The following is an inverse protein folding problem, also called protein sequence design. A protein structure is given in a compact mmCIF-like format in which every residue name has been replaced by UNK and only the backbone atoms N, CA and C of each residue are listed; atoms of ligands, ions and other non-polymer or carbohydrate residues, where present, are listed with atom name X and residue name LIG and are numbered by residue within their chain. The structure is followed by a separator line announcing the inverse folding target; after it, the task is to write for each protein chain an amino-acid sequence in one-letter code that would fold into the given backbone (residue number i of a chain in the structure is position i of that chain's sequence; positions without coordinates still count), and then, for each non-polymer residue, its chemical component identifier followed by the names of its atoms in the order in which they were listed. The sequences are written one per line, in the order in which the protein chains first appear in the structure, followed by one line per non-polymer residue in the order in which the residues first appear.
data_IF_793540992439
#
_entry.id   IF_793540992439
#
_cell.length_a   1.000
_cell.length_b   1.000
_cell.length_c   1.000
_cell.angle_alpha   90.00
_cell.angle_beta   90.00
_cell.angle_gamma   90.00
#
_symmetry.space_group_name_H-M   'P 1'
#
loop_
_entity.id
_entity.type
_entity.pdbx_description
1 polymer ?
#
# COMPACT_ATOMS: atom_id res chain seq x y z
N UNK A 1 81.56 11.52 -2.62
CA UNK A 1 80.57 11.03 -1.76
C UNK A 1 79.04 11.50 -1.64
N UNK A 2 78.27 10.93 -2.55
CA UNK A 2 76.81 11.12 -2.54
C UNK A 2 76.02 12.69 -2.96
N UNK A 3 75.87 12.81 -4.34
CA UNK A 3 74.68 12.43 -4.88
C UNK A 3 73.19 13.59 -4.17
N UNK A 4 72.82 14.57 -4.59
CA UNK A 4 71.34 14.99 -4.84
C UNK A 4 71.30 15.47 -6.12
N UNK A 5 70.57 14.81 -7.19
CA UNK A 5 69.97 15.32 -8.20
C UNK A 5 68.36 15.71 -8.49
N UNK A 6 67.73 16.78 -8.24
CA UNK A 6 66.70 17.49 -8.20
C UNK A 6 65.93 16.95 -9.29
N UNK A 7 65.07 16.04 -8.57
CA UNK A 7 64.09 15.38 -10.11
C UNK A 7 62.89 15.92 -9.85
N UNK A 8 62.55 16.74 -10.55
CA UNK A 8 60.87 17.49 -10.70
C UNK A 8 60.12 16.32 -11.26
N UNK A 9 59.47 15.51 -10.25
CA UNK A 9 58.14 15.32 -10.71
C UNK A 9 56.63 15.77 -10.65
N UNK A 10 56.50 16.32 -12.00
CA UNK A 10 55.11 16.44 -12.27
C UNK A 10 54.11 15.03 -12.01
N UNK A 11 53.42 15.70 -11.03
CA UNK A 11 52.51 14.61 -10.45
C UNK A 11 50.96 15.18 -11.51
N UNK A 12 50.78 14.23 -12.40
CA UNK A 12 49.93 14.12 -13.01
C UNK A 12 48.41 13.62 -12.22
N UNK A 13 48.11 14.41 -11.78
CA UNK A 13 46.32 14.28 -11.36
C UNK A 13 45.58 13.67 -12.30
N UNK A 14 45.74 12.07 -12.00
CA UNK A 14 44.49 11.19 -13.01
C UNK A 14 43.38 11.32 -11.93
N UNK A 15 42.12 12.26 -12.52
CA UNK A 15 40.74 12.11 -11.97
C UNK A 15 40.55 10.76 -12.17
N UNK A 16 40.30 9.84 -10.99
CA UNK A 16 39.96 8.67 -10.73
C UNK A 16 38.16 9.01 -10.84
N UNK A 17 38.07 8.58 -11.65
CA UNK A 17 36.28 8.68 -12.05
C UNK A 17 35.93 7.39 -10.92
N UNK A 18 35.60 8.28 -9.52
CA UNK A 18 35.08 7.25 -8.74
C UNK A 18 33.42 6.59 -9.75
N UNK A 19 33.38 5.79 -9.89
CA UNK A 19 32.14 4.78 -10.36
C UNK A 19 31.24 4.97 -8.57
N UNK A 20 29.85 5.94 -9.39
CA UNK A 20 28.95 6.07 -8.43
C UNK A 20 28.76 4.18 -8.34
N UNK A 21 28.24 4.30 -7.37
CA UNK A 21 27.66 2.89 -6.50
C UNK A 21 26.61 2.36 -7.41
N UNK A 22 26.60 1.57 -8.12
CA UNK A 22 25.73 0.49 -9.16
C UNK A 22 24.74 0.59 -8.17
N UNK A 23 23.59 0.50 -8.31
CA UNK A 23 22.15 0.87 -8.08
C UNK A 23 21.65 -0.94 -7.34
N UNK A 24 21.80 -1.01 -6.35
CA UNK A 24 21.58 -2.56 -5.44
C UNK A 24 20.61 -3.54 -6.66
N UNK A 25 21.18 -3.92 -7.71
CA UNK A 25 20.26 -5.20 -8.47
C UNK A 25 19.58 -5.30 -7.61
N UNK A 26 17.93 -5.54 -7.80
CA UNK A 26 16.62 -5.93 -7.36
C UNK A 26 17.21 -7.64 -7.64
N UNK A 27 16.68 -7.92 -6.19
CA UNK A 27 16.67 -9.72 -6.48
C UNK A 27 15.11 -10.18 -7.29
N UNK A 28 15.91 -10.95 -8.45
CA UNK A 28 14.68 -11.71 -8.66
C UNK A 28 13.04 -12.15 -7.65
N UNK A 29 12.14 -11.68 -8.62
CA UNK A 29 10.78 -12.31 -8.18
C UNK A 29 10.79 -13.67 -7.21
N UNK A 30 10.52 -14.21 -6.06
CA UNK A 30 10.35 -15.53 -6.14
C UNK A 30 8.86 -15.98 -6.10
N UNK A 31 7.61 -16.58 -6.69
CA UNK A 31 6.37 -16.78 -6.27
C UNK A 31 6.43 -18.08 -5.05
N UNK A 32 5.08 -17.11 -3.99
CA UNK A 32 4.99 -18.00 -2.63
C UNK A 32 3.87 -18.71 -3.45
N UNK A 33 4.33 -20.29 -3.39
CA UNK A 33 3.79 -21.54 -3.62
C UNK A 33 3.01 -21.84 -2.55
N UNK A 34 1.50 -21.38 -2.39
CA UNK A 34 0.74 -21.75 -1.34
C UNK A 34 0.31 -23.26 -1.61
N UNK A 35 -0.63 -23.90 -0.65
CA UNK A 35 -1.13 -25.04 -0.29
C UNK A 35 -2.10 -24.91 -0.13
N UNK A 36 -3.45 -25.88 -0.56
CA UNK A 36 -4.73 -25.67 -0.41
C UNK A 36 -5.85 -25.24 0.96
N UNK A 37 -5.01 -25.46 2.44
CA UNK A 37 -5.42 -25.15 3.10
C UNK A 37 -4.63 -23.48 3.52
N UNK A 38 -3.37 -23.14 2.81
CA UNK A 38 -2.88 -21.60 3.24
C UNK A 38 -3.40 -20.77 2.20
N UNK A 39 -4.40 -21.32 1.18
CA UNK A 39 -4.78 -19.96 0.18
C UNK A 39 -6.20 -20.10 0.72
N UNK A 40 -6.77 -21.27 1.13
CA UNK A 40 -7.88 -20.77 1.98
C UNK A 40 -8.12 -19.56 3.45
N UNK A 41 -6.85 -19.64 4.38
CA UNK A 41 -6.32 -19.12 4.88
C UNK A 41 -6.23 -17.47 4.72
N UNK A 42 -5.58 -17.35 3.44
CA UNK A 42 -5.22 -16.44 2.60
C UNK A 42 -6.42 -15.27 2.41
N UNK A 43 -7.47 -16.24 1.57
CA UNK A 43 -8.54 -15.52 1.04
C UNK A 43 -9.48 -15.63 2.16
N UNK A 44 -9.86 -16.07 3.43
CA UNK A 44 -10.62 -15.73 4.49
C UNK A 44 -9.89 -14.17 5.13
N UNK A 45 -8.28 -14.18 5.03
CA UNK A 45 -7.79 -12.97 6.06
C UNK A 45 -8.28 -11.85 4.20
N UNK A 46 -7.84 -11.78 2.71
CA UNK A 46 -8.92 -10.88 2.32
C UNK A 46 -10.45 -10.11 2.45
N UNK A 47 -10.99 -11.53 2.71
CA UNK A 47 -12.04 -11.17 2.85
C UNK A 47 -12.39 -10.49 4.79
N UNK A 48 -11.91 -11.05 5.42
CA UNK A 48 -11.73 -9.82 6.93
C UNK A 48 -11.09 -8.54 6.55
N UNK A 49 -10.42 -8.36 5.56
CA UNK A 49 -9.48 -7.18 4.83
C UNK A 49 -10.85 -5.58 5.01
N UNK A 50 -11.99 -6.49 3.77
CA UNK A 50 -12.80 -5.82 3.34
C UNK A 50 -14.27 -5.34 4.29
N UNK A 51 -13.83 -6.62 4.93
CA UNK A 51 -15.05 -6.59 6.44
C UNK A 51 -14.79 -5.63 7.07
N UNK A 52 -13.59 -5.40 7.73
CA UNK A 52 -13.04 -4.50 8.58
C UNK A 52 -12.60 -3.21 8.22
N UNK A 53 -12.91 -2.80 6.46
CA UNK A 53 -12.71 -1.44 5.85
C UNK A 53 -14.26 -1.29 6.26
N UNK A 54 -15.12 -1.78 5.84
CA UNK A 54 -16.63 -1.37 6.15
C UNK A 54 -16.79 -0.76 7.29
N UNK A 55 -16.12 -2.11 8.31
CA UNK A 55 -16.53 -1.23 9.66
C UNK A 55 -16.12 -0.16 10.13
N UNK A 56 -14.73 -0.03 9.62
CA UNK A 56 -13.55 1.14 9.89
C UNK A 56 -13.81 2.62 9.27
N UNK A 57 -14.59 2.15 8.12
CA UNK A 57 -14.42 3.50 7.18
C UNK A 57 -15.80 4.43 7.55
N UNK A 58 -17.00 4.21 7.45
CA UNK A 58 -18.43 4.93 8.86
C UNK A 58 -17.90 5.47 9.92
N UNK A 59 -16.87 4.89 10.99
CA UNK A 59 -16.06 5.34 11.62
C UNK A 59 -15.43 6.54 12.23
N UNK A 60 -14.74 6.76 11.57
CA UNK A 60 -13.81 8.02 10.81
C UNK A 60 -13.79 9.02 9.82
N UNK A 61 -14.74 9.69 9.76
CA UNK A 61 -14.91 10.64 8.36
C UNK A 61 -13.88 12.05 7.94
N UNK A 62 -12.86 11.99 9.52
CA UNK A 62 -12.05 13.02 9.61
C UNK A 62 -10.57 12.75 8.72
N UNK A 63 -10.38 11.42 8.59
CA UNK A 63 -9.30 10.87 8.07
C UNK A 63 -9.25 9.90 6.97
N UNK A 64 -8.29 9.81 6.05
CA UNK A 64 -8.25 8.62 5.47
C UNK A 64 -7.85 7.95 6.21
N UNK A 65 -8.52 6.75 5.51
CA UNK A 65 -8.72 4.86 6.19
C UNK A 65 -7.92 4.21 5.67
N UNK A 66 -6.62 3.76 6.51
CA UNK A 66 -5.74 2.84 5.73
C UNK A 66 -5.51 1.82 7.00
N UNK A 67 -5.83 0.53 6.69
CA UNK A 67 -5.43 -0.76 7.36
C UNK A 67 -4.67 -1.77 6.70
N UNK A 68 -3.97 -2.78 7.92
CA UNK A 68 -3.40 -3.59 7.73
C UNK A 68 -3.79 -4.72 8.29
N UNK A 69 -5.02 -5.42 7.14
CA UNK A 69 -5.54 -6.68 7.87
C UNK A 69 -4.49 -7.81 8.33
N UNK A 70 -3.56 -7.62 7.67
CA UNK A 70 -2.56 -8.91 8.11
C UNK A 70 -1.74 -8.34 9.46
N UNK A 71 -1.69 -6.69 9.77
CA UNK A 71 -0.86 -6.79 11.07
C UNK A 71 -2.04 -7.15 12.19
N UNK A 72 -3.46 -6.61 11.79
CA UNK A 72 -4.69 -7.09 12.78
C UNK A 72 -4.74 -9.23 12.83
N UNK A 73 -4.76 -9.44 11.88
CA UNK A 73 -4.46 -10.87 12.23
C UNK A 73 -3.36 -11.59 12.91
N UNK A 74 -2.31 -11.06 12.45
CA UNK A 74 -1.15 -11.05 13.49
C UNK A 74 -0.81 -10.97 14.77
N UNK A 75 -1.76 -9.51 15.12
CA UNK A 75 -2.21 -9.51 16.88
C UNK A 75 -3.14 -10.30 17.74
N UNK A 76 -3.93 -10.41 16.70
CA UNK A 76 -5.10 -11.41 16.56
C UNK A 76 -4.26 -12.89 16.86
N UNK A 77 -3.79 -13.75 16.49
CA UNK A 77 -2.99 -14.59 16.33
C UNK A 77 -1.91 -14.34 17.52
N UNK A 78 -1.31 -13.60 17.96
CA UNK A 78 -0.29 -13.37 18.92
C UNK A 78 -1.19 -13.24 19.97
N UNK A 79 -2.37 -12.64 20.34
CA UNK A 79 -3.27 -12.80 21.37
C UNK A 79 -3.91 -14.08 21.21
N UNK A 80 -3.96 -15.04 20.41
CA UNK A 80 -4.99 -16.17 20.98
C UNK A 80 -3.60 -17.24 21.17
N UNK A 81 -2.36 -16.46 20.72
CA UNK A 81 -0.99 -17.59 21.30
C UNK A 81 -0.48 -17.27 22.38
N UNK A 82 -0.96 -16.01 23.24
CA UNK A 82 -0.18 -15.54 24.17
C UNK A 82 1.29 -14.59 24.18
N UNK A 83 1.33 -14.08 23.10
CA UNK A 83 2.60 -13.36 23.25
C UNK A 83 2.61 -12.04 23.66
N UNK A 84 3.70 -11.61 24.47
CA UNK A 84 3.64 -10.42 25.45
C UNK A 84 5.36 -9.65 25.23
N UNK A 85 5.49 -8.46 25.20
CA UNK A 85 6.84 -8.11 25.87
C UNK A 85 7.57 -7.52 23.92
N UNK A 86 8.82 -8.12 24.31
CA UNK A 86 9.45 -8.22 23.07
C UNK A 86 9.32 -8.53 21.88
N UNK A 87 8.65 -10.03 21.67
CA UNK A 87 8.00 -10.57 20.54
C UNK A 87 6.70 -9.44 20.25
N UNK A 88 5.98 -8.64 21.03
CA UNK A 88 4.73 -7.88 20.47
C UNK A 88 5.56 -6.69 19.78
N UNK A 89 6.73 -6.40 20.36
CA UNK A 89 7.22 -5.05 19.85
C UNK A 89 7.87 -4.80 18.59
N UNK A 90 8.99 -6.39 18.31
CA UNK A 90 9.34 -6.45 17.29
C UNK A 90 8.65 -6.60 16.01
N UNK A 91 6.95 -7.67 16.40
CA UNK A 91 5.89 -7.83 15.49
C UNK A 91 5.20 -6.05 14.83
N UNK A 92 5.17 -5.31 15.92
CA UNK A 92 4.97 -3.95 15.40
C UNK A 92 5.52 -3.13 14.78
N UNK A 93 7.04 -3.43 15.06
CA UNK A 93 8.10 -2.61 14.43
C UNK A 93 8.26 -3.16 13.06
N UNK A 94 7.53 -4.07 12.83
CA UNK A 94 8.07 -5.25 11.19
C UNK A 94 6.55 -4.18 9.86
N UNK A 95 5.68 -3.35 10.74
CA UNK A 95 4.91 -3.54 9.95
C UNK A 95 4.41 -1.75 9.10
N UNK A 96 5.54 -1.27 8.86
CA UNK A 96 6.05 -0.62 8.26
C UNK A 96 6.71 -0.72 6.85
N UNK A 97 5.51 -0.35 5.70
CA UNK A 97 5.99 -0.62 4.49
C UNK A 97 6.33 0.39 3.90
N UNK A 98 7.54 0.37 3.33
CA UNK A 98 7.96 1.42 2.27
C UNK A 98 8.59 0.44 0.90
N UNK A 99 7.71 0.53 0.00
CA UNK A 99 7.46 0.46 -1.59
C UNK A 99 8.02 1.05 -2.80
N UNK A 100 9.26 1.15 -3.12
CA UNK A 100 10.17 0.92 -4.31
C UNK A 100 9.08 0.92 -5.51
N UNK A 101 9.23 1.79 -6.62
CA UNK A 101 8.31 1.74 -8.11
C UNK A 101 9.40 0.81 -8.65
N UNK A 102 8.73 -0.06 -9.59
CA UNK A 102 9.60 -0.89 -10.11
C UNK A 102 9.99 0.09 -11.58
N UNK A 103 8.98 1.49 -11.93
CA UNK A 103 9.14 2.24 -12.75
C UNK A 103 8.83 3.38 -11.70
N UNK A 104 9.68 4.35 -11.23
CA UNK A 104 9.51 5.60 -10.87
C UNK A 104 8.61 6.53 -11.51
N UNK A 105 8.10 7.75 -10.94
CA UNK A 105 7.46 8.88 -11.05
C UNK A 105 8.31 9.77 -11.52
N UNK A 106 9.16 10.44 -12.54
CA UNK A 106 9.75 11.75 -12.88
C UNK A 106 9.45 12.74 -11.82
N UNK A 107 9.96 12.99 -11.04
CA UNK A 107 9.62 14.47 -10.00
C UNK A 107 9.44 15.58 -10.71
N UNK A 108 9.96 15.98 -12.07
CA UNK A 108 9.38 17.42 -12.56
C UNK A 108 8.00 16.41 -13.39
N UNK A 109 7.36 15.37 -13.25
CA UNK A 109 6.21 15.39 -13.48
C UNK A 109 5.09 15.79 -12.38
N UNK A 110 5.77 15.76 -11.08
CA UNK A 110 4.49 15.85 -10.07
C UNK A 110 4.46 17.68 -10.33
N UNK A 111 2.62 17.66 -10.31
CA UNK A 111 2.36 19.23 -10.53
C UNK A 111 1.35 19.27 -9.45
N UNK A 112 0.74 20.30 -8.87
CA UNK A 112 -0.71 20.88 -8.15
C UNK A 112 -1.55 20.13 -9.19
N UNK A 113 -2.52 19.46 -8.68
CA UNK A 113 -4.07 18.98 -9.78
C UNK A 113 -4.94 19.42 -8.87
N UNK A 114 -6.20 19.34 -9.05
CA UNK A 114 -7.50 19.46 -8.78
C UNK A 114 -7.83 18.32 -8.19
N UNK A 115 -8.26 17.55 -6.94
CA UNK A 115 -8.67 16.56 -6.58
C UNK A 115 -10.32 16.59 -6.44
N UNK A 116 -11.01 15.96 -6.56
CA UNK A 116 -12.78 16.19 -6.57
C UNK A 116 -12.93 15.35 -4.96
N UNK A 117 -13.07 16.10 -4.26
CA UNK A 117 -12.94 15.49 -2.95
C UNK A 117 -14.52 15.13 -2.94
N UNK A 118 -14.78 14.22 -1.56
CA UNK A 118 -15.73 13.21 -1.30
C UNK A 118 -16.98 14.21 -0.28
N UNK A 119 -16.18 15.47 -0.21
CA UNK A 119 -16.50 16.94 0.51
C UNK A 119 -17.40 17.81 -0.79
N UNK A 120 -17.35 17.33 -2.30
CA UNK A 120 -17.66 18.15 -3.14
C UNK A 120 -17.34 19.98 -3.17
N UNK A 121 -16.08 19.88 -2.60
CA UNK A 121 -14.74 20.87 -2.98
C UNK A 121 -13.37 20.04 -3.42
N UNK A 122 -13.18 20.47 -4.39
CA UNK A 122 -11.79 20.82 -5.01
C UNK A 122 -10.73 21.08 -4.35
N UNK A 123 -9.97 20.35 -3.83
CA UNK A 123 -8.93 20.41 -3.02
C UNK A 123 -7.70 20.23 -3.66
N UNK A 124 -6.84 20.81 -4.18
CA UNK A 124 -4.97 21.04 -4.99
C UNK A 124 -4.36 20.30 -4.37
N UNK A 125 -4.04 18.88 -4.87
CA UNK A 125 -3.40 18.00 -4.21
C UNK A 125 -1.56 18.26 -5.41
N UNK A 126 -0.54 17.28 -5.20
CA UNK A 126 0.89 17.24 -6.04
C UNK A 126 0.20 15.81 -6.42
N UNK A 127 0.35 15.87 -7.82
CA UNK A 127 -0.14 14.76 -8.84
C UNK A 127 1.03 14.42 -9.32
N UNK A 128 1.46 13.18 -8.70
CA UNK A 128 2.97 12.61 -9.63
C UNK A 128 2.47 11.81 -10.84
N UNK A 129 2.86 12.47 -12.40
CA UNK A 129 2.57 12.25 -14.21
C UNK A 129 3.39 11.67 -14.15
N UNK A 130 3.29 10.34 -15.13
CA UNK A 130 4.18 9.82 -15.81
C UNK A 130 3.48 8.80 -16.75
N UNK A 131 4.46 8.42 -18.10
CA UNK A 131 4.08 7.22 -19.06
C UNK A 131 4.57 6.36 -17.78
N UNK A 132 4.14 5.12 -18.29
CA UNK A 132 4.55 4.01 -17.42
C UNK A 132 3.95 2.55 -18.16
N UNK A 133 4.98 1.73 -17.44
CA UNK A 133 4.03 0.26 -17.94
C UNK A 133 3.55 -0.42 -16.55
N UNK A 134 2.45 -0.84 -16.91
CA UNK A 134 1.57 -0.90 -16.02
C UNK A 134 0.35 -1.97 -16.14
N UNK A 135 -0.58 -2.76 -15.39
CA UNK A 135 -1.95 -2.69 -15.88
C UNK A 135 -3.14 -1.92 -15.68
N UNK A 136 -4.05 -2.12 -16.57
CA UNK A 136 -5.49 -1.66 -16.52
C UNK A 136 -6.22 -2.41 -16.58
N UNK A 137 -7.26 -2.36 -16.04
CA UNK A 137 -8.85 -2.79 -16.31
C UNK A 137 -9.89 -2.28 -15.80
N UNK A 138 -10.87 -1.82 -16.31
CA UNK A 138 -12.62 -1.73 -16.19
C UNK A 138 -13.12 -2.76 -15.62
N UNK A 139 -13.87 -2.85 -14.19
CA UNK A 139 -14.90 -3.87 -13.89
C UNK A 139 -16.44 -2.73 -13.71
N UNK A 140 -16.96 -3.82 -15.29
CA UNK A 140 -18.59 -3.22 -15.54
C UNK A 140 -19.63 -3.56 -13.95
N UNK A 141 -18.80 -4.86 -13.16
CA UNK A 141 -19.71 -4.37 -11.98
C UNK A 141 -19.88 -3.52 -11.49
N UNK A 142 -18.50 -3.52 -10.91
CA UNK A 142 -18.30 -2.25 -10.12
C UNK A 142 -18.54 -1.21 -10.63
N UNK A 143 -18.76 -0.48 -11.92
CA UNK A 143 -18.42 0.34 -12.52
C UNK A 143 -17.32 1.40 -12.14
N UNK A 144 -15.89 0.93 -12.16
CA UNK A 144 -14.70 1.13 -11.89
C UNK A 144 -13.34 0.78 -12.78
N UNK A 145 -12.29 1.97 -13.09
CA UNK A 145 -11.69 1.52 -13.58
C UNK A 145 -10.36 0.59 -12.29
N UNK A 146 -9.35 0.02 -12.74
CA UNK A 146 -8.13 -0.55 -11.85
C UNK A 146 -7.32 -0.42 -12.19
N UNK A 147 -6.25 0.05 -11.87
CA UNK A 147 -5.16 0.33 -12.36
C UNK A 147 -4.06 -0.83 -11.38
N UNK A 148 -3.15 -0.89 -11.85
CA UNK A 148 -1.68 -2.09 -10.77
C UNK A 148 -0.74 -1.56 -11.07
N UNK A 149 0.42 -1.32 -9.83
CA UNK A 149 1.13 -0.43 -10.09
C UNK A 149 2.58 -1.49 -9.39
N UNK A 150 3.47 -2.16 -10.16
CA UNK A 150 4.56 -2.98 -9.34
C UNK A 150 5.71 -2.05 -8.44
N UNK A 151 5.74 -2.70 -7.48
CA UNK A 151 6.87 -2.35 -6.58
C UNK A 151 8.39 -3.03 -7.19
N UNK A 152 9.33 -2.49 -7.05
CA UNK A 152 10.62 -3.37 -7.20
C UNK A 152 10.87 -4.80 -8.20
N UNK A 153 10.78 -5.60 -7.67
CA UNK A 153 10.93 -7.02 -8.09
C UNK A 153 9.65 -7.40 -8.92
N UNK A 154 8.42 -6.13 -8.67
CA UNK A 154 7.26 -7.08 -9.21
C UNK A 154 6.27 -8.22 -8.56
N UNK A 155 7.24 -8.17 -7.16
CA UNK A 155 6.47 -9.00 -6.06
C UNK A 155 5.10 -8.66 -5.94
N UNK A 156 5.63 -6.88 -5.38
CA UNK A 156 4.23 -6.25 -4.79
C UNK A 156 3.66 -5.30 -5.77
N UNK A 157 2.61 -4.96 -5.27
CA UNK A 157 1.72 -4.08 -6.02
C UNK A 157 0.67 -3.11 -5.45
N UNK A 158 1.03 -1.69 -5.93
CA UNK A 158 -0.12 -0.96 -5.75
C UNK A 158 -1.48 -0.97 -6.48
N UNK A 159 -2.13 -1.23 -6.22
CA UNK A 159 -3.47 -1.06 -7.07
C UNK A 159 -4.30 0.02 -6.35
N UNK A 160 -5.03 0.88 -7.75
CA UNK A 160 -6.12 1.26 -7.35
C UNK A 160 -7.30 1.26 -8.15
N UNK A 161 -8.34 1.27 -7.21
CA UNK A 161 -9.37 1.25 -7.62
C UNK A 161 -10.69 2.18 -7.59
N UNK A 162 -10.76 2.64 -9.22
CA UNK A 162 -11.50 3.94 -9.23
C UNK A 162 -12.31 4.18 -9.45
N UNK A 163 -13.54 4.05 -9.06
CA UNK A 163 -15.35 4.21 -9.24
C UNK A 163 -15.13 5.63 -10.24
N UNK A 164 -16.28 5.30 -11.39
CA UNK A 164 -16.84 6.38 -12.13
C UNK A 164 -17.37 7.39 -11.11
N UNK A 165 -16.98 8.60 -11.91
CA UNK A 165 -17.48 10.18 -11.02
C UNK A 165 -18.85 10.13 -10.70
N UNK A 166 -19.50 9.22 -11.75
CA UNK A 166 -21.33 9.31 -10.87
C UNK A 166 -21.44 8.60 -9.56
N UNK A 167 -20.57 7.83 -9.13
CA UNK A 167 -20.78 6.37 -8.38
C UNK A 167 -20.69 7.00 -6.95
N UNK A 168 -21.70 6.64 -6.61
CA UNK A 168 -21.79 7.13 -4.62
C UNK A 168 -20.74 6.47 -4.16
N UNK A 169 -19.47 7.19 -3.64
CA UNK A 169 -18.46 6.40 -2.85
C UNK A 169 -18.43 5.85 -1.70
N UNK A 170 -19.74 5.93 -0.86
CA UNK A 170 -20.07 5.48 0.41
C UNK A 170 -20.81 4.51 0.45
N UNK A 171 -21.50 4.07 -0.81
CA UNK A 171 -21.83 2.98 -1.38
C UNK A 171 -20.94 2.16 -1.56
N UNK A 172 -20.59 2.43 -2.71
CA UNK A 172 -19.43 1.67 -3.89
C UNK A 172 -18.12 1.05 -2.55
N UNK A 173 -17.65 2.02 -1.26
CA UNK A 173 -17.23 1.08 -0.13
C UNK A 173 -17.69 0.17 0.61
N UNK A 174 -19.14 0.74 0.87
CA UNK A 174 -20.10 -0.60 1.56
C UNK A 174 -20.26 -1.85 0.68
N UNK A 175 -20.43 -1.78 -0.19
CA UNK A 175 -20.41 -2.61 -1.54
C UNK A 175 -19.25 -3.67 -1.98
N UNK A 176 -18.25 -2.99 -1.88
CA UNK A 176 -17.10 -3.82 -2.02
C UNK A 176 -16.74 -4.94 -1.44
N UNK A 177 -16.07 -6.15 -1.95
CA UNK A 177 -15.90 -7.10 -1.16
C UNK A 177 -14.47 -8.15 -2.12
N UNK A 178 -14.14 -8.94 -1.46
CA UNK A 178 -12.74 -10.01 -2.18
C UNK A 178 -13.18 -10.24 -3.01
N UNK A 179 -14.35 -10.79 -3.31
CA UNK A 179 -14.94 -11.73 -5.15
C UNK A 179 -15.03 -10.29 -6.00
N UNK A 180 -15.56 -9.33 -5.80
CA UNK A 180 -15.73 -8.43 -6.53
C UNK A 180 -14.40 -7.63 -6.94
N UNK A 181 -13.07 -7.60 -5.92
CA UNK A 181 -11.79 -6.95 -5.99
C UNK A 181 -11.41 -8.03 -6.87
N UNK A 182 -11.49 -9.55 -6.63
CA UNK A 182 -10.50 -10.32 -7.21
C UNK A 182 -11.12 -10.59 -8.95
N UNK A 183 -12.39 -10.23 -8.95
CA UNK A 183 -13.24 -10.12 -10.17
C UNK A 183 -12.29 -9.23 -10.93
N UNK A 184 -12.21 -7.93 -10.21
CA UNK A 184 -11.50 -6.61 -11.25
C UNK A 184 -10.34 -6.76 -11.45
N UNK A 185 -8.85 -7.35 -10.83
CA UNK A 185 -8.18 -7.97 -10.86
C UNK A 185 -8.37 -8.96 -12.49
N UNK A 186 -8.78 -10.03 -12.21
CA UNK A 186 -9.01 -10.68 -13.64
C UNK A 186 -9.12 -10.17 -14.92
N UNK A 187 -9.55 -8.72 -14.54
CA UNK A 187 -9.56 -7.68 -16.05
C UNK A 187 -8.52 -6.97 -16.50
N UNK A 188 -7.26 -7.18 -15.59
CA UNK A 188 -6.35 -6.15 -15.67
C UNK A 188 -5.64 -6.70 -16.98
N UNK A 189 -4.91 -5.99 -17.75
CA UNK A 189 -4.19 -6.44 -18.97
C UNK A 189 -3.07 -5.10 -18.99
N UNK A 190 -2.10 -6.05 -19.61
CA UNK A 190 -0.35 -4.90 -19.39
C UNK A 190 -0.76 -3.41 -20.27
N UNK A 191 -0.29 -2.50 -20.07
CA UNK A 191 -0.05 -1.27 -20.69
C UNK A 191 1.45 -1.16 -20.87
N UNK A 192 2.00 -1.12 -21.65
CA UNK A 192 3.28 -0.78 -21.82
C UNK A 192 3.66 0.68 -21.54
N UNK A 193 2.92 1.83 -22.14
CA UNK A 193 3.18 3.38 -22.05
C UNK A 193 1.93 4.15 -21.62
N UNK A 194 1.21 3.68 -20.65
CA UNK A 194 -0.18 4.06 -19.66
C UNK A 194 0.41 5.94 -18.96
N UNK A 195 -0.54 6.90 -19.73
CA UNK A 195 -0.18 7.81 -18.59
C UNK A 195 -1.19 7.84 -17.86
N UNK A 196 -0.24 7.63 -16.59
CA UNK A 196 -0.79 7.71 -14.84
C UNK A 196 -0.89 9.04 -14.06
N UNK A 197 -1.90 9.57 -13.57
CA UNK A 197 -1.42 10.95 -12.62
C UNK A 197 -2.81 10.21 -11.66
N UNK A 198 -1.66 10.49 -10.08
CA UNK A 198 -2.04 9.52 -8.69
C UNK A 198 -1.16 10.47 -7.67
N UNK A 199 -2.21 10.96 -7.32
CA UNK A 199 -1.85 12.28 -5.83
C UNK A 199 -0.88 11.65 -5.14
N UNK A 200 0.18 12.43 -4.79
CA UNK A 200 1.35 12.09 -3.52
C UNK A 200 0.34 11.94 -2.07
N UNK A 201 0.61 10.99 -1.14
CA UNK A 201 -0.06 10.78 -0.14
C UNK A 201 1.07 10.37 0.96
N UNK A 202 0.60 11.11 1.55
CA UNK A 202 1.54 10.66 3.64
C UNK A 202 0.20 10.65 4.46
N UNK A 203 -0.31 9.75 4.68
CA UNK A 203 -1.86 9.34 5.38
C UNK A 203 -0.94 8.82 6.80
N UNK A 204 -1.92 9.29 7.67
CA UNK A 204 -1.41 8.51 9.06
C UNK A 204 -2.77 8.12 10.02
N UNK A 205 -2.77 7.34 9.93
CA UNK A 205 -4.45 6.41 10.30
C UNK A 205 -4.27 5.93 11.29
N UNK A 206 -5.24 6.31 12.95
CA UNK A 206 -4.90 5.24 14.08
C UNK A 206 -6.27 5.29 14.72
N UNK A 207 -6.58 3.95 14.31
CA UNK A 207 -7.73 3.42 14.55
C UNK A 207 -7.51 3.14 15.60
N UNK A 208 -8.48 4.30 16.69
CA UNK A 208 -8.63 4.23 18.73
C UNK A 208 -9.77 2.83 18.71
N UNK A 209 -9.54 2.77 20.37
CA UNK A 209 -10.35 1.95 20.86
C UNK A 209 -11.84 2.34 20.59
N UNK A 210 -12.71 2.95 20.26
CA UNK A 210 -13.84 3.68 20.06
C UNK A 210 -14.05 3.01 18.50
N UNK A 211 -12.94 3.20 17.53
CA UNK A 211 -13.27 2.69 16.41
C UNK A 211 -13.25 1.08 15.99
N UNK A 212 -12.11 0.62 16.71
CA UNK A 212 -11.72 -0.83 16.30
C UNK A 212 -12.41 -1.94 17.25
N UNK A 213 -12.73 -1.79 18.58
CA UNK A 213 -13.52 -2.53 19.64
C UNK A 213 -15.16 -2.58 18.75
N UNK A 214 -15.63 -1.63 18.79
CA UNK A 214 -16.85 -1.95 17.97
C UNK A 214 -16.93 -2.58 16.31
N UNK A 215 -16.19 -2.26 15.93
CA UNK A 215 -15.36 -2.87 13.82
C UNK A 215 -15.36 -4.10 14.22
N UNK A 216 -14.82 -4.66 15.22
CA UNK A 216 -13.86 -6.24 15.58
C UNK A 216 -15.62 -6.50 16.27
N UNK A 217 -15.93 -5.99 17.01
CA UNK A 217 -17.39 -6.60 18.00
C UNK A 217 -18.93 -6.74 16.87
N UNK A 218 -18.93 -5.74 15.66
CA UNK A 218 -19.96 -6.32 14.44
C UNK A 218 -19.18 -7.28 13.36
N UNK A 219 -17.75 -7.67 13.60
CA UNK A 219 -17.48 -8.83 12.79
C UNK A 219 -17.29 -10.25 13.62
N UNK A 220 -18.26 -9.95 14.93
CA UNK A 220 -18.30 -11.33 15.71
C UNK A 220 -17.50 -11.15 16.69
N UNK A 221 -16.11 -10.86 16.88
CA UNK A 221 -15.62 -10.91 18.03
C UNK A 221 -16.23 -9.89 19.51
N UNK A 222 -16.90 -10.38 20.06
CA UNK A 222 -17.74 -10.17 21.06
C UNK A 222 -16.92 -10.05 22.47
N UNK A 223 -17.45 -11.42 22.23
CA UNK A 223 -16.82 -11.82 23.92
C UNK A 223 -15.23 -11.37 24.51
N UNK A 224 -14.29 -11.26 23.54
CA UNK A 224 -12.98 -10.81 23.88
C UNK A 224 -13.16 -9.68 24.68
N UNK A 225 -13.59 -8.20 24.81
CA UNK A 225 -13.79 -7.09 24.94
C UNK A 225 -14.56 -6.92 26.16
N UNK A 226 -15.18 -7.97 26.79
CA UNK A 226 -15.78 -7.75 28.46
C UNK A 226 -15.16 -9.34 29.66
N UNK A 227 -15.80 -9.14 30.34
CA UNK A 227 -16.05 -9.90 31.58
C UNK A 227 -15.91 -11.20 31.01
N UNK A 228 -16.44 -11.60 29.92
CA UNK A 228 -17.06 -13.31 29.64
C UNK A 228 -16.52 -13.63 28.59
N UNK A 229 -14.49 -12.96 28.47
CA UNK A 229 -13.52 -13.16 27.93
C UNK A 229 -13.13 -14.71 28.27
N UNK A 230 -12.65 -15.49 27.81
CA UNK A 230 -12.11 -16.72 27.63
C UNK A 230 -10.69 -16.66 27.48
N UNK A 231 -9.69 -16.08 28.12
CA UNK A 231 -8.81 -16.02 28.01
C UNK A 231 -7.63 -17.11 28.95
N UNK A 232 -7.90 -18.27 29.49
CA UNK A 232 -7.45 -19.51 30.05
C UNK A 232 -6.49 -19.87 29.88
N UNK A 233 -6.26 -19.92 28.08
CA UNK A 233 -5.40 -20.80 27.91
C UNK A 233 -3.63 -19.55 28.06
N UNK A 234 -4.32 -18.18 27.90
CA UNK A 234 -2.76 -17.01 28.40
C UNK A 234 -2.56 -16.74 29.61
N UNK A 235 -3.64 -17.02 30.49
CA UNK A 235 -3.61 -15.85 31.99
C UNK A 235 -4.34 -17.00 32.73
N UNK A 236 -3.76 -17.11 33.96
CA UNK A 236 -4.86 -17.82 35.10
C UNK A 236 -5.81 -17.00 35.93
N UNK A 237 -5.91 -15.78 35.40
CA UNK A 237 -7.19 -14.47 36.13
C UNK A 237 -7.42 -14.29 34.86
N UNK A 238 -9.25 -14.04 35.29
CA UNK A 238 -9.85 -13.19 34.45
C UNK A 238 -9.44 -12.21 34.21
N UNK A 239 -8.80 -12.23 32.60
CA UNK A 239 -8.52 -10.79 31.60
C UNK A 239 -9.96 -10.82 30.79
N UNK A 240 -9.52 -9.19 29.96
CA UNK A 240 -9.92 -9.43 28.64
C UNK A 240 -9.72 -8.10 28.09
N UNK A 241 -9.73 -8.22 27.07
CA UNK A 241 -9.06 -7.17 25.88
C UNK A 241 -9.74 -5.60 26.19
N UNK A 242 -9.03 -4.95 27.35
CA UNK A 242 -9.86 -3.00 26.85
C UNK A 242 -9.20 -2.54 25.94
N UNK A 243 -8.30 -2.83 25.27
CA UNK A 243 -8.13 -1.99 24.01
C UNK A 243 -6.92 -2.46 23.09
N UNK A 244 -7.73 -2.52 21.77
CA UNK A 244 -6.81 -2.51 20.65
C UNK A 244 -6.53 -1.21 19.89
N UNK A 245 -5.59 -0.84 19.64
CA UNK A 245 -5.11 0.33 18.48
C UNK A 245 -3.97 0.40 17.64
N UNK A 246 -4.61 0.52 16.71
CA UNK A 246 -3.80 0.01 15.04
C UNK A 246 -3.53 1.72 14.56
N UNK A 247 -2.28 1.63 14.41
CA UNK A 247 -1.29 2.73 13.87
C UNK A 247 -0.31 2.48 12.86
N UNK A 248 -0.93 3.31 11.67
CA UNK A 248 -0.59 3.13 10.37
C UNK A 248 -0.32 4.49 9.69
N UNK A 249 1.15 4.56 9.06
CA UNK A 249 1.66 5.85 7.92
C UNK A 249 1.89 4.67 6.84
N UNK A 250 1.17 6.03 5.90
CA UNK A 250 1.51 5.37 4.79
C UNK A 250 2.32 6.88 3.62
N UNK A 251 3.24 6.10 3.26
CA UNK A 251 3.45 7.45 2.13
C UNK A 251 4.17 7.22 1.18
N UNK A 252 3.58 7.95 -0.34
CA UNK A 252 3.36 7.42 -1.44
C UNK A 252 3.99 8.52 -2.05
N UNK A 253 5.72 8.71 -3.04
CA UNK A 253 6.00 9.85 -3.53
C UNK A 253 6.77 8.91 -4.79
N UNK A 254 7.15 10.11 -5.82
CA UNK A 254 7.85 9.69 -7.11
C UNK A 254 8.85 8.81 -6.93
N UNK A 255 9.77 8.54 -5.58
CA UNK A 255 10.91 7.53 -5.71
C UNK A 255 10.37 6.33 -5.21
N UNK A 256 8.91 6.08 -4.19
CA UNK A 256 8.75 4.56 -3.93
C UNK A 256 10.01 4.02 -2.49
N UNK A 257 10.65 5.53 -2.50
CA UNK A 257 12.51 5.36 -1.40
C UNK A 257 13.58 4.27 -2.81
N UNK A 258 14.69 4.43 -2.70
CA UNK A 258 16.21 4.73 -3.42
C UNK A 258 15.98 2.99 -4.04
N UNK A 259 16.45 2.44 -5.45
CA UNK A 259 16.66 3.46 -6.56
C UNK A 259 16.12 2.92 -7.84
N UNK A 260 16.13 2.78 -8.72
CA UNK A 260 16.87 3.36 -10.07
C UNK A 260 15.92 4.15 -10.62
N UNK A 261 16.69 5.65 -11.40
CA UNK A 261 16.66 6.25 -12.22
C UNK A 261 16.23 5.64 -13.90
N UNK A 262 15.45 5.43 -14.62
CA UNK A 262 15.26 4.78 -16.26
C UNK A 262 14.54 6.18 -16.77
N UNK A 263 15.44 7.48 -17.01
CA UNK A 263 14.99 8.16 -17.95
C UNK A 263 14.01 7.20 -19.25
N UNK A 264 13.09 7.60 -19.38
CA UNK A 264 12.59 7.04 -20.67
C UNK A 264 12.38 8.17 -21.76
N UNK A 265 13.54 8.52 -22.54
CA UNK A 265 13.57 9.23 -23.47
C UNK A 265 13.00 8.99 -24.84
N UNK A 266 11.49 9.50 -25.37
CA UNK A 266 11.08 9.76 -26.73
C UNK A 266 10.59 8.10 -27.04
N UNK A 267 8.98 8.17 -26.62
CA UNK A 267 8.01 7.10 -27.79
C UNK A 267 6.99 8.02 -27.93
N UNK A 268 6.45 7.67 -29.15
CA UNK A 268 5.09 7.91 -29.75
C UNK A 268 4.30 8.24 -28.81
N UNK A 269 3.58 9.53 -28.83
CA UNK A 269 2.17 9.52 -27.86
C UNK A 269 1.26 8.05 -28.07
N UNK A 270 1.33 7.34 -26.88
CA UNK A 270 0.57 6.50 -27.05
C UNK A 270 -0.89 6.93 -26.85
N UNK A 271 -2.32 6.03 -27.60
CA UNK A 271 -3.76 6.14 -28.09
C UNK A 271 -4.59 5.62 -26.77
N UNK A 272 -4.25 5.45 -25.56
CA UNK A 272 -4.46 4.84 -24.45
C UNK A 272 -5.44 5.62 -23.52
N UNK A 273 -6.79 5.53 -23.37
CA UNK A 273 -7.26 6.38 -21.51
C UNK A 273 -6.36 6.20 -20.97
N UNK A 274 -6.23 7.84 -20.39
CA UNK A 274 -5.43 8.26 -19.26
C UNK A 274 -5.52 7.33 -17.24
N UNK A 275 -5.30 6.74 -17.12
CA UNK A 275 -5.50 6.56 -15.90
C UNK A 275 -5.49 7.83 -14.81
N UNK A 276 -6.47 8.52 -14.37
CA UNK A 276 -6.34 9.52 -13.26
C UNK A 276 -6.82 9.66 -12.08
N UNK A 277 -6.14 9.43 -11.08
CA UNK A 277 -6.79 9.15 -9.52
C UNK A 277 -7.07 10.61 -8.80
N UNK A 278 -8.02 11.01 -9.93
CA UNK A 278 -8.71 12.76 -9.31
C UNK A 278 -9.73 13.07 -8.39
N UNK A 279 -9.83 11.47 -7.84
CA UNK A 279 -11.48 11.73 -7.05
C UNK A 279 -11.42 10.45 -6.31
N UNK A 280 -12.20 10.30 -5.41
CA UNK A 280 -12.07 9.06 -4.08
C UNK A 280 -12.21 7.62 -4.76
N UNK A 281 -11.12 7.19 -4.00
CA UNK A 281 -10.95 5.97 -4.43
C UNK A 281 -10.33 4.57 -3.36
N UNK A 282 -10.68 3.28 -3.86
CA UNK A 282 -9.79 2.68 -2.91
C UNK A 282 -8.50 1.70 -3.56
N UNK A 283 -7.85 1.42 -2.42
CA UNK A 283 -6.68 1.21 -2.79
C UNK A 283 -5.91 -0.02 -1.66
N UNK A 284 -4.86 -0.34 -2.25
CA UNK A 284 -4.65 -1.75 -1.57
C UNK A 284 -3.16 -2.33 -2.16
N UNK A 285 -2.50 -2.25 -1.19
CA UNK A 285 -0.54 -2.97 -1.17
C UNK A 285 -1.06 -4.50 -1.03
N UNK A 286 -0.74 -5.28 -2.29
CA UNK A 286 -1.09 -7.13 -2.86
C UNK A 286 0.26 -7.63 -3.10
N UNK A 287 0.69 -8.66 -2.47
CA UNK A 287 1.35 -9.40 -2.71
C UNK A 287 0.79 -10.46 -3.73
N UNK A 288 1.43 -10.90 -5.25
CA UNK A 288 0.90 -11.12 -6.72
C UNK A 288 0.68 -12.28 -6.31
N UNK A 289 1.57 -12.81 -5.89
CA UNK A 289 1.88 -14.69 -5.72
C UNK A 289 0.57 -15.07 -5.67
N UNK A 290 -0.04 -15.00 -4.11
CA UNK A 290 -0.48 -15.13 -2.94
C UNK A 290 -2.31 -14.06 -3.48
N UNK A 291 -1.85 -12.96 -4.07
CA UNK A 291 -3.47 -12.27 -3.85
C UNK A 291 -3.23 -11.28 -2.73
N UNK A 292 -2.26 -11.65 -2.32
CA UNK A 292 -2.67 -11.37 0.13
C UNK A 292 -2.75 -9.76 0.01
N UNK A 293 -4.08 -9.52 0.94
CA UNK A 293 -3.97 -7.64 1.07
C UNK A 293 -3.03 -7.60 2.24
N UNK A 294 -2.04 -6.39 2.10
CA UNK A 294 -1.08 -6.65 2.84
C UNK A 294 -1.61 -4.81 3.54
N UNK A 295 -2.49 -4.58 2.97
CA UNK A 295 -2.91 -3.09 3.37
C UNK A 295 -3.61 -2.84 2.79
N UNK A 296 -4.78 -2.26 3.29
CA UNK A 296 -6.06 -1.52 2.22
C UNK A 296 -6.47 -0.29 3.12
N UNK A 297 -6.75 0.53 1.72
CA UNK A 297 -7.45 2.09 2.23
C UNK A 297 -8.64 2.63 1.62
N UNK A 298 -9.13 3.55 1.76
CA UNK A 298 -10.30 4.57 1.36
C UNK A 298 -9.65 5.57 1.17
N UNK A 299 -9.78 6.14 0.29
CA UNK A 299 -8.96 7.69 0.09
C UNK A 299 -9.84 8.47 -0.43
N UNK A 300 -10.33 9.56 0.66
CA UNK A 300 -11.15 10.67 0.62
C UNK A 300 -11.09 11.71 -0.25
N UNK A 301 -9.46 12.04 -0.63
CA UNK A 301 -9.33 13.53 -0.20
C UNK A 301 -9.24 14.77 0.59
N UNK A 302 -9.41 14.14 1.94
CA UNK A 302 -9.85 15.51 2.56
C UNK A 302 -8.63 16.56 3.24
N UNK A 303 -9.03 17.62 3.33
CA UNK A 303 -7.71 18.92 3.79
C UNK A 303 -6.92 18.44 5.14
#
# INVERSE_FOLDING_TARGET
MRKYLFLLMAFAVLADCEKSPSSPKLKERKDIVLTKSQKEVFSKGNTFAFNLLKEVYPRDTKQEVFISPLSMSCALSMLSNGASGKTFSEIANALYFKGIWTTKFPESGTKPMPFHSLGGKDVTKDFMNAELPCKLGYSTELTAQMCELPFGNKAFVFDILLPDENVDFDAFVAGLDAEKWDSAISKLSSQEDLRVSIPKMDLSFTAERNILIPALQSLGIVSAFNASADFSAMSNIAVFIDSVIQKTRFRMDEDGAEAAVTVITGRNLASGEPFIADHPFVYAIREISTNTILFLGAYRGLE
#
